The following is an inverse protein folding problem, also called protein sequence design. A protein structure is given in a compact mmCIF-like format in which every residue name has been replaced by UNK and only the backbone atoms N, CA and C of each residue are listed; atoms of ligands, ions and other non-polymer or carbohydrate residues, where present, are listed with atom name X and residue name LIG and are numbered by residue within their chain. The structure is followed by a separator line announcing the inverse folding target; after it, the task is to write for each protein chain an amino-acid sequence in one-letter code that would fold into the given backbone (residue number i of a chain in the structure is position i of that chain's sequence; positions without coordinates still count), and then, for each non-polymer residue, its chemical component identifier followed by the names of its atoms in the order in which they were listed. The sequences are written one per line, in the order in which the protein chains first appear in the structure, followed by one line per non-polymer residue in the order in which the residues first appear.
data_IF_452991243880
#
_entry.id   IF_452991243880
#
_cell.length_a   1.000
_cell.length_b   1.000
_cell.length_c   1.000
_cell.angle_alpha   90.00
_cell.angle_beta   90.00
_cell.angle_gamma   90.00
#
_symmetry.space_group_name_H-M   'P 1'
#
loop_
_entity.id
_entity.type
_entity.pdbx_description
1 polymer ?
#
# COMPACT_ATOMS: atom_id res chain seq x y z
N UNK A 1 -1.35 24.76 42.92
CA UNK A 1 -0.40 23.52 42.30
C UNK A 1 -0.25 24.14 41.27
N UNK A 2 1.01 24.40 40.87
CA UNK A 2 1.15 24.57 39.34
C UNK A 2 1.78 23.11 38.55
N UNK A 3 1.07 23.18 38.08
CA UNK A 3 1.13 21.95 36.69
C UNK A 3 2.44 21.82 35.75
N UNK A 4 3.40 21.15 36.23
CA UNK A 4 4.21 21.09 34.65
C UNK A 4 3.87 20.59 34.02
N UNK A 5 4.19 21.53 32.36
CA UNK A 5 3.48 20.35 31.43
C UNK A 5 4.73 19.52 30.51
N UNK A 6 4.12 18.48 30.82
CA UNK A 6 5.69 17.01 29.98
C UNK A 6 5.12 17.66 28.96
N UNK A 7 6.34 17.62 28.01
CA UNK A 7 6.84 17.79 26.63
C UNK A 7 7.63 17.23 25.93
N UNK A 8 8.12 16.12 27.10
CA UNK A 8 9.46 15.40 26.29
C UNK A 8 9.20 14.72 25.29
N UNK A 9 10.27 14.14 24.82
CA UNK A 9 10.58 13.38 23.50
C UNK A 9 9.83 14.25 22.41
N UNK A 10 9.79 15.84 22.05
CA UNK A 10 9.55 16.77 20.85
C UNK A 10 11.59 16.51 20.64
N UNK A 11 11.27 17.61 18.94
CA UNK A 11 12.34 17.72 18.83
C UNK A 11 11.90 19.10 18.06
N UNK A 12 12.94 20.50 18.37
CA UNK A 12 12.87 21.78 18.33
C UNK A 12 13.38 22.14 17.35
N UNK A 13 13.42 21.60 16.55
CA UNK A 13 13.86 22.35 15.53
C UNK A 13 15.65 22.65 15.18
N UNK A 14 16.06 21.88 16.42
CA UNK A 14 17.81 21.90 16.18
C UNK A 14 18.21 20.52 16.83
N UNK A 15 19.73 20.19 16.44
CA UNK A 15 19.55 18.70 17.38
C UNK A 15 20.24 18.85 19.19
N UNK A 16 20.71 19.94 19.37
CA UNK A 16 20.88 20.58 20.41
C UNK A 16 19.27 20.67 21.74
N UNK A 17 18.78 20.59 21.18
CA UNK A 17 16.99 20.22 21.78
C UNK A 17 16.58 21.99 21.68
N UNK A 18 15.61 22.10 22.80
CA UNK A 18 14.75 23.62 22.82
C UNK A 18 16.14 24.67 23.67
N UNK A 19 15.82 25.35 23.77
CA UNK A 19 16.24 26.52 25.24
C UNK A 19 15.55 26.61 25.96
N UNK A 20 16.23 25.94 26.86
CA UNK A 20 15.29 26.41 28.56
C UNK A 20 16.55 26.62 29.69
N UNK A 21 15.85 27.88 30.41
CA UNK A 21 16.74 28.28 31.18
C UNK A 21 17.23 27.58 32.15
N UNK A 22 16.99 26.39 32.59
CA UNK A 22 17.60 25.77 33.60
C UNK A 22 18.15 23.96 33.22
N UNK A 23 17.05 23.46 32.19
CA UNK A 23 17.30 22.11 32.39
C UNK A 23 17.93 22.04 30.74
N UNK A 24 17.76 22.94 29.87
CA UNK A 24 19.12 23.56 28.85
C UNK A 24 19.42 24.48 28.54
N UNK A 25 20.14 25.54 29.28
CA UNK A 25 20.55 26.49 28.77
C UNK A 25 21.26 26.99 27.67
N UNK A 26 21.62 25.75 26.74
CA UNK A 26 22.54 25.84 26.00
C UNK A 26 21.45 25.69 24.40
N UNK A 27 21.05 24.62 24.51
CA UNK A 27 19.51 24.76 23.16
C UNK A 27 19.49 25.59 22.14
N UNK A 28 19.46 25.22 21.22
CA UNK A 28 19.67 25.97 19.92
C UNK A 28 18.33 26.01 19.01
N UNK A 29 17.58 25.26 19.59
CA UNK A 29 15.82 25.08 19.50
C UNK A 29 15.20 25.76 19.83
N UNK A 30 14.20 25.74 19.55
CA UNK A 30 12.97 26.65 19.99
C UNK A 30 12.92 26.70 21.29
N UNK A 31 12.72 27.62 22.01
CA UNK A 31 12.43 28.19 23.60
C UNK A 31 11.16 28.22 24.15
N UNK A 32 11.21 27.69 24.96
CA UNK A 32 10.24 27.20 26.12
C UNK A 32 10.25 28.16 27.63
N UNK A 33 9.26 27.44 27.92
CA UNK A 33 9.21 28.50 29.63
C UNK A 33 9.32 27.32 30.68
N UNK A 34 9.78 27.81 31.71
CA UNK A 34 10.12 26.90 32.47
C UNK A 34 9.37 26.11 33.91
N UNK A 35 8.00 26.07 33.17
CA UNK A 35 6.88 25.74 33.67
C UNK A 35 6.74 24.01 32.98
N UNK A 36 7.63 24.12 32.11
CA UNK A 36 8.01 22.70 31.28
C UNK A 36 8.67 21.66 31.44
N UNK A 37 8.55 20.59 31.27
CA UNK A 37 9.54 19.55 31.27
C UNK A 37 9.92 19.16 29.51
N UNK A 38 11.49 19.38 29.48
CA UNK A 38 11.78 19.27 28.20
C UNK A 38 12.46 17.57 28.10
N UNK A 39 13.22 16.98 29.08
CA UNK A 39 14.10 16.22 29.12
C UNK A 39 13.75 14.59 29.82
N UNK A 40 14.06 13.58 28.68
CA UNK A 40 14.61 13.82 27.46
C UNK A 40 13.99 14.66 26.27
N UNK A 41 15.10 15.53 25.20
CA UNK A 41 14.17 15.67 24.06
C UNK A 41 14.98 14.69 23.02
N UNK A 42 13.91 15.50 21.48
CA UNK A 42 14.85 14.44 20.68
C UNK A 42 15.64 15.46 19.86
N UNK A 43 17.18 14.44 19.69
CA UNK A 43 18.01 15.00 18.77
C UNK A 43 17.56 15.47 17.24
N UNK A 44 17.12 14.38 16.92
CA UNK A 44 16.69 14.39 15.27
C UNK A 44 15.38 15.07 15.05
N UNK A 45 15.36 15.54 13.47
CA UNK A 45 13.72 16.08 13.48
C UNK A 45 12.95 14.90 12.93
N UNK A 46 11.37 15.12 13.54
CA UNK A 46 10.35 14.46 13.18
C UNK A 46 10.22 14.86 11.40
N UNK A 47 10.88 14.07 11.04
CA UNK A 47 11.12 14.44 9.21
C UNK A 47 9.64 13.29 8.75
N UNK A 48 9.35 13.95 7.51
CA UNK A 48 8.41 12.75 6.81
C UNK A 48 9.76 11.64 6.16
N UNK A 49 10.78 11.73 6.73
CA UNK A 49 12.02 10.43 6.12
C UNK A 49 11.78 9.49 6.52
N UNK A 50 10.88 9.18 7.47
CA UNK A 50 10.54 7.71 7.69
C UNK A 50 9.23 7.15 7.22
N UNK A 51 8.67 8.61 5.79
CA UNK A 51 7.22 7.76 5.18
C UNK A 51 8.00 7.51 3.73
N UNK A 52 7.68 5.68 4.00
CA UNK A 52 8.03 5.23 2.50
C UNK A 52 6.62 5.03 1.75
N UNK A 53 6.95 4.79 0.62
CA UNK A 53 6.08 4.39 -0.10
C UNK A 53 5.87 2.38 0.36
N UNK A 54 4.46 2.15 0.31
CA UNK A 54 4.73 0.59 0.46
C UNK A 54 5.97 -0.37 -0.05
N UNK A 55 5.95 -1.48 -0.44
CA UNK A 55 6.96 -2.13 -0.74
C UNK A 55 5.97 -2.59 -1.74
N UNK A 56 6.72 -3.05 -2.88
CA UNK A 56 6.19 -4.37 -4.09
C UNK A 56 5.36 -5.26 -3.52
N UNK A 57 4.12 -5.49 -3.82
CA UNK A 57 3.62 -6.84 -3.55
C UNK A 57 3.14 -7.84 -4.61
N UNK A 58 3.16 -8.95 -4.11
CA UNK A 58 2.67 -10.63 -5.09
C UNK A 58 1.45 -10.88 -5.06
N UNK A 59 1.63 -10.90 -6.45
CA UNK A 59 0.23 -10.97 -6.47
C UNK A 59 0.03 -12.98 -6.95
N UNK A 60 -1.14 -13.51 -6.80
CA UNK A 60 -1.47 -14.76 -6.04
C UNK A 60 -2.39 -15.76 -7.01
N UNK A 61 -3.59 -14.61 -7.50
CA UNK A 61 -5.11 -15.50 -8.49
C UNK A 61 -5.33 -14.39 -8.98
N UNK A 62 -5.62 -14.67 -10.56
CA UNK A 62 -5.56 -15.37 -11.00
C UNK A 62 -4.04 -15.90 -11.36
N UNK A 63 -3.73 -17.26 -11.80
CA UNK A 63 -1.93 -17.31 -12.03
C UNK A 63 -1.22 -16.91 -12.93
N UNK A 64 -0.25 -16.44 -13.14
CA UNK A 64 0.44 -16.21 -14.32
C UNK A 64 0.03 -16.94 -16.12
N UNK A 65 -0.95 -16.59 -16.52
CA UNK A 65 -0.84 -16.90 -17.74
C UNK A 65 -2.28 -18.22 -17.74
N UNK A 66 -2.77 -18.40 -16.77
CA UNK A 66 -3.79 -19.17 -16.74
C UNK A 66 -5.08 -19.01 -16.94
N UNK A 67 -5.65 -20.14 -17.72
CA UNK A 67 -6.80 -20.11 -18.43
C UNK A 67 -8.27 -20.29 -17.53
N UNK A 68 -9.04 -19.35 -17.57
CA UNK A 68 -10.21 -19.48 -16.32
C UNK A 68 -11.71 -19.56 -17.67
N UNK A 69 -12.96 -20.79 -16.95
CA UNK A 69 -13.85 -21.40 -17.68
C UNK A 69 -14.85 -20.42 -17.12
N UNK A 70 -15.20 -19.36 -16.56
CA UNK A 70 -16.15 -18.99 -15.99
C UNK A 70 -15.95 -17.13 -16.15
N UNK A 71 -16.93 -16.95 -16.64
CA UNK A 71 -16.99 -15.18 -17.13
C UNK A 71 -16.38 -14.44 -15.52
N UNK A 72 -16.23 -15.12 -14.30
CA UNK A 72 -15.93 -14.55 -12.82
C UNK A 72 -14.60 -14.88 -12.93
N UNK A 73 -13.47 -14.07 -12.15
CA UNK A 73 -12.21 -14.32 -11.64
C UNK A 73 -12.46 -13.68 -10.32
N UNK A 74 -11.32 -14.55 -9.63
CA UNK A 74 -10.85 -14.36 -8.14
C UNK A 74 -9.78 -13.42 -8.47
N UNK A 75 -9.54 -12.26 -8.12
CA UNK A 75 -8.42 -12.18 -7.52
C UNK A 75 -7.98 -11.79 -6.31
N UNK A 76 -6.53 -12.64 -5.90
CA UNK A 76 -5.83 -12.45 -4.80
C UNK A 76 -4.35 -11.92 -4.52
N UNK A 77 -3.86 -11.25 -3.88
CA UNK A 77 -2.78 -11.00 -3.65
C UNK A 77 -1.90 -10.71 -2.53
N UNK A 78 -0.87 -10.64 -1.95
CA UNK A 78 -0.55 -10.61 -0.47
C UNK A 78 -0.52 -8.84 -0.08
N UNK A 79 -0.59 -8.79 1.23
CA UNK A 79 -0.40 -7.49 1.72
C UNK A 79 0.48 -6.72 1.55
N UNK A 80 1.08 -5.22 0.74
CA UNK A 80 1.69 -4.81 0.30
C UNK A 80 2.77 -4.64 2.24
N UNK A 81 4.37 -4.93 2.01
CA UNK A 81 4.68 -4.56 3.41
C UNK A 81 5.66 -3.02 3.11
N UNK A 82 5.33 -2.48 4.75
CA UNK A 82 5.71 -1.17 4.98
C UNK A 82 6.14 -0.86 5.90
N UNK A 83 7.25 -0.34 5.93
CA UNK A 83 7.88 -0.04 7.11
C UNK A 83 7.78 1.33 7.92
N UNK A 84 6.74 2.26 7.53
CA UNK A 84 5.91 3.91 8.27
C UNK A 84 5.22 3.08 9.07
N UNK A 85 5.80 3.35 10.56
CA UNK A 85 4.65 3.30 11.78
C UNK A 85 3.20 3.22 11.72
N UNK A 86 2.27 2.66 12.26
CA UNK A 86 0.68 3.00 11.66
C UNK A 86 -0.10 3.46 10.52
N UNK A 87 0.95 2.39 9.66
CA UNK A 87 0.44 3.08 8.35
C UNK A 87 -1.03 1.94 7.92
N UNK A 88 -1.69 2.34 7.14
CA UNK A 88 -2.69 1.54 6.69
C UNK A 88 -2.88 1.30 5.00
N UNK A 89 -2.71 1.10 4.00
CA UNK A 89 -2.45 0.48 2.93
C UNK A 89 -3.85 0.27 1.92
N UNK A 90 -4.14 0.73 1.23
CA UNK A 90 -5.19 0.62 -0.13
C UNK A 90 -4.91 -0.06 -1.12
N UNK A 91 -5.69 -0.88 -1.58
CA UNK A 91 -5.25 -1.60 -2.95
C UNK A 91 -6.45 -1.14 -3.64
N UNK A 92 -5.89 -0.79 -5.59
CA UNK A 92 -6.50 -0.36 -6.33
C UNK A 92 -6.06 -1.97 -7.46
N UNK A 93 -7.00 -2.52 -7.75
CA UNK A 93 -6.65 -3.20 -9.09
C UNK A 93 -7.11 -2.75 -9.93
N UNK A 94 -6.10 -3.28 -11.00
CA UNK A 94 -5.86 -1.97 -12.69
C UNK A 94 -6.09 -3.30 -13.39
N UNK A 95 -7.22 -3.59 -14.14
CA UNK A 95 -7.62 -5.05 -15.24
C UNK A 95 -7.48 -4.08 -16.79
N UNK A 96 -7.23 -4.44 -17.54
CA UNK A 96 -7.13 -4.19 -18.82
C UNK A 96 -7.36 -5.05 -20.37
N UNK A 97 -8.01 -5.10 -21.09
CA UNK A 97 -7.81 -6.19 -22.30
C UNK A 97 -6.52 -5.59 -23.32
N UNK A 98 -5.54 -4.91 -22.71
CA UNK A 98 -4.43 -4.32 -23.16
C UNK A 98 -3.58 -4.49 -22.50
N UNK A 99 -1.96 -4.91 -23.06
CA UNK A 99 -0.87 -4.73 -21.98
C UNK A 99 -0.38 -3.42 -21.86
N UNK A 100 -0.76 -2.55 -22.58
CA UNK A 100 -0.38 -1.32 -22.15
C UNK A 100 -1.36 -0.74 -21.80
N UNK A 101 -2.53 -0.94 -20.97
CA UNK A 101 -3.82 -0.26 -19.76
C UNK A 101 -4.28 0.61 -20.69
N UNK A 102 -4.69 0.34 -22.11
CA UNK A 102 -5.12 1.59 -22.42
C UNK A 102 -6.62 1.85 -22.32
N UNK A 103 -7.20 0.23 -22.26
CA UNK A 103 -8.50 -0.01 -21.70
C UNK A 103 -9.04 0.00 -20.12
N UNK A 104 -8.31 1.01 -19.24
CA UNK A 104 -8.41 0.63 -17.98
C UNK A 104 -9.73 0.46 -17.26
N UNK A 105 -9.98 -0.64 -16.17
CA UNK A 105 -10.71 -0.65 -15.28
C UNK A 105 -10.09 -0.61 -13.87
N UNK A 106 -10.89 -0.02 -12.83
CA UNK A 106 -9.94 0.27 -11.66
C UNK A 106 -11.47 -0.34 -10.46
N UNK A 107 -10.89 -1.17 -10.11
CA UNK A 107 -11.62 -1.43 -8.21
C UNK A 107 -11.01 -1.73 -7.50
N UNK A 108 -11.81 -0.61 -6.78
CA UNK A 108 -10.86 0.03 -5.12
C UNK A 108 -11.44 -1.12 -3.95
N UNK A 109 -10.52 -1.83 -3.08
CA UNK A 109 -10.80 -2.66 -2.48
C UNK A 109 -10.30 -2.10 -1.23
N UNK A 110 -10.19 -1.03 -0.74
CA UNK A 110 -9.75 -0.54 0.27
C UNK A 110 -8.84 -1.09 1.03
N UNK A 111 -8.73 -1.60 2.16
CA UNK A 111 -7.42 -2.69 2.77
C UNK A 111 -7.38 -4.25 2.32
N UNK A 112 -8.68 -4.60 2.12
CA UNK A 112 -9.13 -5.81 1.11
C UNK A 112 -7.88 -5.90 0.22
N UNK A 113 -7.38 -7.45 0.46
CA UNK A 113 -6.40 -7.96 -0.97
C UNK A 113 -7.13 -9.21 -1.75
N UNK A 114 -8.53 -8.73 -1.87
CA UNK A 114 -8.92 -9.72 -2.89
C UNK A 114 -10.06 -8.85 -3.34
N UNK A 115 -11.00 -9.03 -4.69
CA UNK A 115 -11.71 -8.92 -5.07
C UNK A 115 -12.28 -9.96 -6.10
N UNK A 116 -13.66 -10.23 -6.47
CA UNK A 116 -14.44 -10.85 -7.32
C UNK A 116 -14.70 -9.83 -8.53
N UNK A 117 -13.99 -9.96 -9.34
CA UNK A 117 -14.61 -9.56 -10.67
C UNK A 117 -15.63 -10.48 -11.67
N UNK A 118 -16.97 -10.16 -12.11
CA UNK A 118 -17.49 -11.12 -13.00
C UNK A 118 -17.65 -10.17 -14.40
N UNK A 119 -18.44 -10.99 -15.30
CA UNK A 119 -18.25 -10.48 -16.61
C UNK A 119 -17.73 -10.18 -17.55
N UNK A 120 -16.60 -11.32 -17.40
CA UNK A 120 -15.72 -10.96 -18.14
C UNK A 120 -15.68 -11.18 -20.08
N UNK A 121 -15.57 -10.92 -20.73
CA UNK A 121 -15.78 -11.82 -21.92
C UNK A 121 -14.85 -12.84 -22.02
N UNK A 122 -15.38 -14.16 -22.76
CA UNK A 122 -15.33 -15.38 -23.02
C UNK A 122 -13.70 -14.77 -24.95
N UNK A 123 -13.15 -15.76 -24.66
CA UNK A 123 -12.03 -15.15 -25.99
C UNK A 123 -10.97 -14.03 -25.93
N UNK A 124 -11.16 -13.91 -24.96
CA UNK A 124 -10.38 -12.81 -24.14
C UNK A 124 -9.08 -12.68 -23.39
N UNK A 125 -7.80 -11.69 -23.99
CA UNK A 125 -6.87 -11.98 -22.72
C UNK A 125 -6.73 -10.35 -21.87
N UNK A 126 -6.59 -11.04 -20.78
CA UNK A 126 -6.33 -9.75 -19.55
C UNK A 126 -5.08 -9.50 -19.24
N UNK A 127 -4.35 -8.20 -18.46
CA UNK A 127 -3.92 -8.38 -17.94
C UNK A 127 -4.02 -7.30 -16.81
N UNK A 128 -3.35 -7.72 -15.72
CA UNK A 128 -3.93 -6.82 -14.58
C UNK A 128 -2.51 -6.74 -13.68
N UNK A 129 -2.50 -5.53 -12.35
CA UNK A 129 -1.78 -5.19 -11.80
C UNK A 129 -2.41 -4.78 -10.65
N UNK A 130 -1.65 -4.94 -9.37
CA UNK A 130 -2.00 -3.93 -7.96
C UNK A 130 -1.41 -2.90 -8.12
N UNK A 131 -1.99 -1.46 -7.31
CA UNK A 131 -1.21 -1.07 -6.72
C UNK A 131 -1.79 -0.47 -5.45
N UNK A 132 -0.42 -0.36 -4.58
CA UNK A 132 -0.72 -0.36 -3.11
C UNK A 132 -0.49 1.48 -3.05
N UNK A 133 -1.69 1.95 -2.13
CA UNK A 133 -1.10 3.47 -1.53
C UNK A 133 -1.26 3.50 -0.31
N UNK A 134 -0.70 3.99 0.68
CA UNK A 134 -0.60 4.84 2.10
C UNK A 134 -1.59 5.60 2.19
N UNK A 135 -1.54 6.21 3.48
CA UNK A 135 -2.13 7.17 4.03
C UNK A 135 -1.81 8.84 3.52
N UNK A 136 -0.46 8.45 2.59
CA UNK A 136 0.04 9.88 2.49
C UNK A 136 -0.20 10.36 0.98
N UNK A 137 -0.55 8.96 0.16
CA UNK A 137 -0.78 9.08 -1.12
C UNK A 137 0.25 8.55 -1.76
N UNK A 138 1.89 8.07 -1.21
CA UNK A 138 2.48 7.40 -1.63
C UNK A 138 2.44 6.03 -2.03
N UNK A 139 2.91 5.40 -3.42
CA UNK A 139 1.87 4.41 -3.53
C UNK A 139 3.00 3.66 -4.67
N UNK A 140 3.18 2.11 -4.43
CA UNK A 140 4.01 1.64 -5.53
C UNK A 140 2.99 0.46 -6.60
N UNK A 141 3.28 -0.32 -7.24
CA UNK A 141 2.77 -1.81 -7.88
C UNK A 141 3.51 -2.26 -7.77
N UNK A 142 2.67 -3.54 -8.16
CA UNK A 142 2.85 -4.99 -7.62
C UNK A 142 4.11 -5.44 -8.35
N UNK A 143 5.21 -6.40 -7.73
CA UNK A 143 6.47 -7.12 -8.67
C UNK A 143 6.11 -7.30 -9.95
N UNK A 144 5.12 -7.88 -10.19
CA UNK A 144 4.87 -7.69 -11.87
C UNK A 144 3.52 -7.40 -12.50
N UNK A 145 3.11 -7.35 -13.87
CA UNK A 145 1.82 -7.35 -14.33
C UNK A 145 1.90 -8.79 -14.52
N UNK A 146 0.38 -9.26 -14.82
CA UNK A 146 -0.11 -11.04 -14.53
C UNK A 146 -0.96 -10.86 -15.31
N UNK A 147 -1.10 -11.85 -16.85
CA UNK A 147 -1.77 -12.03 -17.83
C UNK A 147 -2.59 -12.95 -17.38
N UNK A 148 -3.86 -13.24 -17.49
CA UNK A 148 -4.94 -14.65 -17.72
C UNK A 148 -6.02 -14.31 -19.16
N UNK A 149 -6.59 -15.74 -19.60
CA UNK A 149 -7.05 -15.42 -20.81
C UNK A 149 -8.63 -16.53 -19.86
N UNK A 150 -9.65 -15.84 -20.33
CA UNK A 150 -10.84 -16.70 -20.67
C UNK A 150 -11.13 -17.05 -21.85
N UNK A 151 -12.03 -18.40 -21.27
CA UNK A 151 -11.98 -19.14 -22.64
C UNK A 151 -13.11 -19.54 -22.10
N UNK A 152 -14.17 -19.97 -23.23
CA UNK A 152 -15.40 -20.64 -23.35
C UNK A 152 -15.12 -22.26 -22.83
N UNK A 153 -15.51 -23.32 -22.48
CA UNK A 153 -15.82 -24.85 -22.48
C UNK A 153 -16.35 -25.17 -23.09
N UNK A 154 -16.04 -25.56 -24.66
CA UNK A 154 -16.48 -26.41 -25.30
C UNK A 154 -16.76 -27.89 -24.83
N UNK A 155 -17.95 -28.49 -24.25
CA UNK A 155 -17.90 -29.19 -23.73
C UNK A 155 -18.81 -30.81 -24.67
N UNK A 156 -18.65 -29.74 -26.43
CA UNK A 156 -19.51 -30.66 -27.28
C UNK A 156 -18.43 -31.57 -28.07
N UNK A 157 -17.05 -31.65 -27.72
CA UNK A 157 -15.95 -32.13 -28.10
C UNK A 157 -15.84 -33.59 -27.62
N UNK A 158 -16.22 -33.78 -26.39
CA UNK A 158 -15.99 -34.63 -25.34
C UNK A 158 -16.36 -36.01 -25.48
N UNK A 159 -17.59 -36.13 -26.70
CA UNK A 159 -18.34 -37.20 -26.95
C UNK A 159 -18.19 -38.36 -27.82
N UNK A 160 -17.10 -38.30 -28.34
CA UNK A 160 -16.72 -39.35 -29.33
C UNK A 160 -15.59 -40.22 -28.88
N UNK A 161 -16.00 -41.02 -27.97
CA UNK A 161 -15.73 -42.59 -27.95
C UNK A 161 -16.38 -43.48 -28.76
N UNK A 162 -15.99 -43.91 -29.74
CA UNK A 162 -16.26 -44.97 -30.73
C UNK A 162 -16.16 -46.27 -30.07
N UNK A 163 -17.30 -46.77 -29.62
CA UNK A 163 -17.44 -48.63 -29.45
C UNK A 163 -16.73 -49.47 -30.10
#
# INVERSE_FOLDING_TARGET
MRSILNVENNYWGHESGPYHPTQNPGGLGDAVMEAVDILPFATEPFTTRWLHAPEPLELILPEADEFLNDDSALFLWHAAPDSTPRDTIRYTLELSDSPSFINLQLYYTDEDTTVTVTGLDYESDYYWRVRATDIYDLSTYSEETRSFMVVSVDESEFTAIPT
#
